data_IF_101753099110
#
_entry.id   IF_101753099110
#
_cell.length_a   1.000
_cell.length_b   1.000
_cell.length_c   1.000
_cell.angle_alpha   90.00
_cell.angle_beta   90.00
_cell.angle_gamma   90.00
#
_symmetry.space_group_name_H-M   'P 1'
#
loop_
_entity.id
_entity.type
_entity.pdbx_description
1 polymer ?
#
# COMPACT_ATOMS: atom_id res chain seq x y z
N UNK A 1 1.21 -11.17 -11.77
CA UNK A 1 0.42 -10.50 -10.80
C UNK A 1 0.20 -9.70 -11.36
N UNK A 2 -1.23 -8.98 -11.51
CA UNK A 2 -1.67 -7.94 -11.81
C UNK A 2 -1.12 -6.57 -10.85
N UNK A 3 -1.50 -5.50 -11.57
CA UNK A 3 -0.69 -4.32 -11.05
C UNK A 3 -1.42 -3.27 -11.35
N UNK A 4 -2.04 -1.94 -10.26
CA UNK A 4 -2.86 -0.99 -10.16
C UNK A 4 -2.57 -0.04 -11.05
N UNK A 5 -2.74 0.72 -12.03
CA UNK A 5 -2.44 2.14 -12.39
C UNK A 5 -3.59 2.95 -12.18
N UNK A 6 -3.38 4.16 -11.83
CA UNK A 6 -4.18 5.34 -12.16
C UNK A 6 -3.59 6.46 -13.21
N UNK A 7 -3.94 6.81 -14.36
CA UNK A 7 -4.18 7.72 -15.00
C UNK A 7 -5.00 8.91 -15.40
N UNK A 8 -4.71 10.12 -15.06
CA UNK A 8 -5.65 10.80 -15.83
C UNK A 8 -5.25 11.48 -16.93
N UNK A 9 -6.17 11.55 -17.65
CA UNK A 9 -6.62 11.66 -19.63
C UNK A 9 -7.01 13.22 -19.32
N UNK A 10 -5.59 13.85 -19.57
CA UNK A 10 -5.80 15.14 -20.24
C UNK A 10 -6.47 15.42 -21.83
N UNK A 11 -7.54 15.42 -21.98
CA UNK A 11 -8.30 15.60 -23.58
C UNK A 11 -7.66 17.27 -23.70
N UNK A 12 -7.45 17.50 -25.17
CA UNK A 12 -7.49 18.57 -25.76
C UNK A 12 -8.72 19.81 -25.51
N UNK A 13 -7.83 21.27 -24.90
CA UNK A 13 -8.96 22.20 -24.36
C UNK A 13 -10.18 22.46 -25.19
N UNK A 14 -11.20 21.75 -25.13
CA UNK A 14 -12.19 22.85 -25.96
C UNK A 14 -13.31 23.30 -25.21
N UNK A 15 -13.66 24.82 -24.73
CA UNK A 15 -15.00 25.21 -23.86
C UNK A 15 -15.66 24.80 -22.01
N UNK A 16 -15.55 25.88 -21.70
CA UNK A 16 -16.16 24.88 -20.75
C UNK A 16 -17.46 25.09 -20.60
N UNK A 17 -18.13 23.93 -20.30
CA UNK A 17 -19.21 23.17 -20.14
C UNK A 17 -18.93 22.45 -18.94
N UNK A 18 -19.82 22.37 -17.77
CA UNK A 18 -19.47 21.37 -16.33
C UNK A 18 -19.93 20.25 -16.91
N UNK A 19 -18.79 19.17 -17.46
CA UNK A 19 -18.65 18.06 -17.25
C UNK A 19 -18.02 17.13 -16.64
N UNK A 20 -18.45 16.17 -15.91
CA UNK A 20 -17.30 16.43 -14.56
C UNK A 20 -16.69 14.78 -15.27
N UNK A 21 -14.94 15.64 -14.19
CA UNK A 21 -14.15 14.95 -14.85
C UNK A 21 -13.93 13.42 -14.76
N UNK A 22 -14.27 12.57 -15.86
CA UNK A 22 -14.25 11.18 -15.59
C UNK A 22 -12.49 10.97 -15.63
N UNK A 23 -12.41 9.78 -14.17
CA UNK A 23 -11.33 9.50 -14.16
C UNK A 23 -11.53 7.79 -14.39
N UNK A 24 -10.22 7.77 -15.15
CA UNK A 24 -9.91 6.21 -15.82
C UNK A 24 -9.06 5.46 -15.21
N UNK A 25 -9.17 4.53 -14.51
CA UNK A 25 -7.96 3.27 -14.36
C UNK A 25 -8.13 1.87 -14.81
N UNK A 26 -6.87 1.81 -14.62
CA UNK A 26 -7.00 0.36 -15.06
C UNK A 26 -6.48 -0.24 -14.52
N UNK A 27 -6.28 -1.82 -14.62
CA UNK A 27 -5.84 -3.04 -13.90
C UNK A 27 -4.96 -3.49 -15.24
N UNK A 28 -3.45 -3.52 -14.72
CA UNK A 28 -2.69 -4.35 -15.65
C UNK A 28 -2.33 -5.10 -15.58
N UNK A 29 -2.13 -6.63 -16.20
CA UNK A 29 -1.34 -7.90 -15.88
C UNK A 29 -0.67 -7.45 -17.10
N UNK A 30 0.19 -8.96 -17.23
CA UNK A 30 1.93 -8.78 -17.59
C UNK A 30 1.39 -8.73 -19.23
N UNK A 31 -0.03 -9.28 -19.80
CA UNK A 31 -0.72 -9.38 -21.37
C UNK A 31 -1.30 -7.43 -21.76
N UNK A 32 -1.30 -7.01 -20.52
CA UNK A 32 -1.70 -5.73 -20.49
C UNK A 32 -3.12 -5.36 -20.15
N UNK A 33 -3.80 -4.66 -20.44
CA UNK A 33 -4.76 -4.23 -19.54
C UNK A 33 -5.76 -4.74 -19.18
N UNK A 34 -6.53 -5.53 -18.29
CA UNK A 34 -7.29 -6.58 -17.45
C UNK A 34 -8.66 -6.00 -17.56
N UNK A 35 -8.70 -5.06 -16.95
CA UNK A 35 -10.09 -4.21 -16.14
C UNK A 35 -9.80 -3.02 -16.55
N UNK A 36 -10.92 -2.21 -17.19
CA UNK A 36 -11.04 -0.43 -17.35
C UNK A 36 -11.88 -0.12 -17.13
N UNK A 37 -11.81 0.92 -16.13
CA UNK A 37 -13.07 1.47 -15.31
C UNK A 37 -13.20 2.88 -15.48
N UNK A 38 -13.97 3.57 -15.92
CA UNK A 38 -14.17 5.15 -15.85
C UNK A 38 -15.75 5.37 -14.46
N UNK A 39 -14.48 6.56 -14.43
CA UNK A 39 -15.04 6.67 -12.56
C UNK A 39 -15.50 8.26 -12.38
N UNK A 40 -16.80 8.41 -12.40
CA UNK A 40 -16.84 9.96 -11.88
C UNK A 40 -16.18 10.85 -10.47
N UNK A 41 -16.17 9.84 -9.64
CA UNK A 41 -15.37 10.21 -8.06
C UNK A 41 -13.60 10.27 -8.17
N UNK A 42 -13.19 11.34 -7.64
CA UNK A 42 -12.05 11.30 -7.54
C UNK A 42 -10.98 9.96 -6.88
N UNK A 43 -10.17 8.95 -7.16
CA UNK A 43 -9.97 7.37 -6.73
C UNK A 43 -8.28 8.22 -5.86
N UNK A 44 -8.67 7.65 -4.36
CA UNK A 44 -7.88 8.15 -3.08
C UNK A 44 -6.84 6.95 -3.27
N UNK A 45 -6.93 5.75 -3.25
CA UNK A 45 -6.20 4.51 -3.13
C UNK A 45 -6.92 3.76 -3.64
N UNK A 46 -5.88 2.53 -3.84
CA UNK A 46 -6.28 1.13 -4.64
C UNK A 46 -5.67 0.13 -4.35
N UNK A 47 -6.34 -0.97 -4.01
CA UNK A 47 -5.27 -2.43 -3.83
C UNK A 47 -5.89 -3.70 -4.64
N UNK A 48 -5.26 -4.53 -4.65
CA UNK A 48 -5.24 -5.40 -5.93
C UNK A 48 -5.01 -6.94 -4.56
N UNK A 49 -6.55 -8.19 -4.73
CA UNK A 49 -6.51 -9.28 -3.79
C UNK A 49 -5.46 -10.36 -4.94
N UNK A 50 -4.79 -11.29 -4.00
CA UNK A 50 -4.84 -12.86 -5.07
C UNK A 50 -5.48 -13.20 -6.18
N UNK A 51 -6.91 -13.10 -6.11
CA UNK A 51 -7.99 -13.48 -7.34
C UNK A 51 -7.49 -12.78 -8.22
N UNK A 52 -6.75 -11.84 -8.08
CA UNK A 52 -7.58 -9.82 -9.27
C UNK A 52 -8.65 -9.52 -9.04
N UNK A 53 -9.22 -9.73 -7.89
CA UNK A 53 -10.40 -8.89 -7.20
C UNK A 53 -9.60 -7.72 -6.88
N UNK A 54 -10.12 -6.40 -6.57
CA UNK A 54 -9.63 -5.33 -6.56
C UNK A 54 -10.62 -3.96 -5.81
N UNK A 55 -9.91 -3.13 -4.97
CA UNK A 55 -10.31 -2.03 -4.03
C UNK A 55 -10.33 -0.94 -4.81
N UNK A 56 -11.24 -0.02 -4.89
CA UNK A 56 -10.67 0.88 -5.08
C UNK A 56 -11.83 1.77 -3.91
N UNK A 57 -10.42 3.31 -3.12
CA UNK A 57 -11.42 3.95 -1.90
C UNK A 57 -11.08 5.42 -2.98
N UNK A 58 -12.43 6.43 -2.69
CA UNK A 58 -12.98 7.24 -3.52
C UNK A 58 -13.82 8.22 -2.73
N UNK A 59 -13.30 9.17 -3.46
CA UNK A 59 -14.69 9.89 -2.86
C UNK A 59 -16.09 10.10 -3.19
N UNK A 60 -17.20 10.03 -2.50
CA UNK A 60 -18.35 9.70 -2.78
C UNK A 60 -19.31 11.14 -2.84
N UNK A 61 -19.68 11.27 -3.25
CA UNK A 61 -21.42 12.42 -3.34
C UNK A 61 -22.16 12.01 -2.43
N UNK A 62 -22.69 12.91 -1.22
CA UNK A 62 -23.22 12.73 0.00
C UNK A 62 -22.33 11.82 0.78
N UNK A 63 -21.17 11.49 0.88
CA UNK A 63 -20.57 10.50 1.68
C UNK A 63 -18.95 11.01 1.83
N UNK A 64 -18.18 10.88 3.02
CA UNK A 64 -17.18 11.43 3.23
C UNK A 64 -16.37 10.65 2.19
N UNK A 65 -16.26 9.02 2.16
CA UNK A 65 -15.58 8.23 1.53
C UNK A 65 -16.31 6.77 0.82
N UNK A 66 -15.51 5.86 -0.30
CA UNK A 66 -16.30 4.75 -0.29
C UNK A 66 -15.43 3.77 -0.31
N UNK A 67 -15.45 2.85 -0.14
CA UNK A 67 -14.39 1.59 -1.04
C UNK A 67 -15.64 0.80 -1.42
N UNK A 68 -15.07 0.36 -2.82
CA UNK A 68 -15.49 -0.87 -3.52
C UNK A 68 -14.72 -1.57 -4.43
N UNK A 69 -15.41 -2.92 -4.23
CA UNK A 69 -14.88 -3.98 -4.51
C UNK A 69 -15.26 -4.56 -5.44
N UNK A 70 -14.59 -4.70 -6.67
CA UNK A 70 -14.03 -5.32 -8.73
C UNK A 70 -14.04 -6.42 -8.63
N UNK A 71 -14.78 -7.13 -9.06
CA UNK A 71 -14.76 -8.64 -9.63
C UNK A 71 -13.15 -7.86 -10.84
N UNK A 72 -12.25 -9.19 -11.51
CA UNK A 72 -11.72 -9.25 -12.09
C UNK A 72 -12.55 -8.77 -13.58
N UNK A 73 -13.79 -9.02 -14.14
CA UNK A 73 -14.21 -8.15 -14.99
C UNK A 73 -14.16 -6.46 -14.73
N UNK A 74 -14.07 -5.99 -13.70
CA UNK A 74 -14.28 -5.15 -13.39
C UNK A 74 -15.85 -4.80 -12.97
N UNK A 75 -16.44 -5.62 -12.76
CA UNK A 75 -17.46 -5.40 -11.98
C UNK A 75 -18.04 -4.93 -10.17
N UNK A 76 -18.53 -4.04 -10.34
CA UNK A 76 -18.68 -3.81 -8.60
C UNK A 76 -19.68 -4.97 -7.79
N UNK A 77 -19.20 -5.32 -7.11
CA UNK A 77 -19.40 -6.87 -6.21
C UNK A 77 -19.87 -6.47 -4.85
N UNK A 78 -19.15 -5.16 -4.40
CA UNK A 78 -19.66 -4.78 -3.13
C UNK A 78 -19.11 -3.21 -3.33
N UNK A 79 -19.82 -2.55 -2.35
CA UNK A 79 -19.36 -1.03 -1.90
C UNK A 79 -19.94 -0.50 -0.75
N UNK A 80 -18.91 0.08 0.06
CA UNK A 80 -19.51 0.15 1.35
C UNK A 80 -19.14 2.28 1.45
N UNK A 81 -20.44 3.01 1.65
CA UNK A 81 -20.13 3.89 1.64
C UNK A 81 -19.95 4.49 3.04
N UNK A 82 -19.22 5.62 3.37
CA UNK A 82 -18.79 5.80 4.91
C UNK A 82 -19.43 7.27 4.89
N UNK A 83 -20.57 7.57 5.65
CA UNK A 83 -20.67 9.02 6.30
C UNK A 83 -20.17 9.08 6.88
N UNK A 84 -19.36 8.67 8.56
CA UNK A 84 -18.60 8.92 9.26
C UNK A 84 -17.57 8.77 9.08
N UNK A 85 -16.74 7.82 8.64
CA UNK A 85 -15.45 7.56 8.69
C UNK A 85 -14.83 8.11 7.08
N UNK A 86 -13.62 8.70 7.37
CA UNK A 86 -12.92 8.73 6.28
C UNK A 86 -11.91 7.72 5.69
N UNK A 87 -12.30 6.70 4.76
CA UNK A 87 -11.19 5.79 4.60
C UNK A 87 -9.55 5.94 3.98
N UNK A 88 -8.60 4.95 4.79
CA UNK A 88 -7.42 5.48 4.48
C UNK A 88 -6.92 4.33 3.88
N UNK A 89 -6.97 3.54 3.84
CA UNK A 89 -6.59 2.16 3.35
C UNK A 89 -7.69 0.84 3.45
N UNK A 90 -8.20 0.30 1.95
CA UNK A 90 -8.81 -0.92 1.80
C UNK A 90 -8.15 -1.50 1.03
N UNK A 91 -8.41 -2.95 1.83
CA UNK A 91 -7.69 -4.26 1.27
C UNK A 91 -8.75 -5.50 1.65
N UNK A 92 -8.03 -6.42 0.62
CA UNK A 92 -8.91 -7.87 1.07
C UNK A 92 -8.28 -8.51 1.53
N UNK A 93 -8.78 -9.70 2.24
CA UNK A 93 -8.16 -10.63 2.59
C UNK A 93 -7.26 -11.81 1.75
N UNK A 94 -6.22 -12.85 1.88
CA UNK A 94 -5.81 -13.77 0.86
C UNK A 94 -6.70 -14.36 0.38
N UNK A 95 -8.19 -15.02 1.07
CA UNK A 95 -8.73 -15.54 0.40
C UNK A 95 -9.95 -14.67 -0.55
N UNK A 96 -9.84 -13.35 -0.56
CA UNK A 96 -10.61 -12.57 -0.97
C UNK A 96 -12.33 -12.40 -0.58
N UNK A 97 -12.73 -12.68 0.69
CA UNK A 97 -13.75 -12.76 1.25
C UNK A 97 -14.15 -12.25 2.23
N UNK A 98 -13.27 -11.33 2.71
CA UNK A 98 -13.17 -10.14 3.58
C UNK A 98 -12.65 -8.99 3.10
N UNK A 99 -13.54 -8.04 3.19
CA UNK A 99 -12.88 -6.33 2.86
C UNK A 99 -12.32 -5.74 4.34
N UNK A 100 -11.15 -5.49 4.35
CA UNK A 100 -10.37 -4.87 5.45
C UNK A 100 -10.30 -2.95 5.06
N UNK A 101 -10.80 -2.43 6.47
CA UNK A 101 -10.86 -1.05 6.42
C UNK A 101 -10.01 -0.61 7.16
N UNK A 102 -8.72 0.65 6.96
CA UNK A 102 -8.72 1.68 8.36
C UNK A 102 -9.18 2.59 7.67
N UNK A 103 -9.77 3.28 8.60
CA UNK A 103 -10.49 4.52 8.56
C UNK A 103 -10.04 5.43 9.89
N UNK A 104 -10.54 6.74 10.01
CA UNK A 104 -10.66 7.60 11.23
C UNK A 104 -11.71 8.03 11.06
N UNK A 105 -12.23 8.92 12.20
CA UNK A 105 -13.20 9.77 12.50
C UNK A 105 -12.98 10.38 13.44
N UNK A 106 -13.92 11.86 13.59
CA UNK A 106 -13.30 12.52 14.46
C UNK A 106 -14.42 12.15 15.79
N UNK A 107 -14.05 11.82 16.84
CA UNK A 107 -14.66 11.99 17.69
C UNK A 107 -14.17 12.94 19.17
N UNK A 108 -15.51 14.05 19.32
CA UNK A 108 -15.31 15.71 19.46
C UNK A 108 -13.94 15.78 19.29
N UNK A 109 -13.20 16.36 19.95
CA UNK A 109 -11.97 16.95 19.28
C UNK A 109 -10.20 16.24 19.37
N UNK A 110 -10.70 15.10 19.10
CA UNK A 110 -9.57 13.90 18.84
C UNK A 110 -10.25 13.02 17.70
N UNK A 111 -8.88 12.24 16.47
CA UNK A 111 -9.36 11.57 16.15
C UNK A 111 -9.04 10.22 16.05
N UNK A 112 -9.88 9.63 15.98
CA UNK A 112 -10.03 7.89 16.38
C UNK A 112 -10.18 7.26 15.42
N UNK A 113 -9.09 6.38 15.02
CA UNK A 113 -8.94 5.21 13.90
C UNK A 113 -9.95 3.83 13.95
N UNK A 114 -10.13 3.20 13.57
CA UNK A 114 -10.89 2.16 13.41
C UNK A 114 -10.61 1.20 11.99
N UNK A 115 -10.44 -0.25 12.65
CA UNK A 115 -10.67 -1.41 11.78
C UNK A 115 -11.65 -1.96 11.45
N UNK A 116 -12.34 -1.99 10.12
CA UNK A 116 -13.63 -2.48 9.84
C UNK A 116 -13.49 -3.78 9.05
N UNK A 117 -14.41 -4.37 9.36
CA UNK A 117 -14.38 -5.79 8.14
C UNK A 117 -15.82 -5.96 7.82
N UNK A 118 -15.73 -6.61 6.46
CA UNK A 118 -17.14 -6.88 5.82
C UNK A 118 -16.55 -8.06 5.02
N UNK A 119 -17.94 -8.57 5.63
CA UNK A 119 -17.96 -9.77 4.43
C UNK A 119 -18.11 -9.74 2.63
N UNK A 120 -17.98 -9.81 2.00
CA UNK A 120 -17.98 -9.07 0.45
C UNK A 120 -19.01 -10.24 -0.10
N UNK A 121 -19.14 -11.03 0.39
CA UNK A 121 -20.20 -11.79 -0.13
C UNK A 121 -21.79 -11.36 0.61
N UNK A 122 -21.79 -11.09 1.26
CA UNK A 122 -23.43 -10.90 2.03
C UNK A 122 -23.68 -9.18 2.12
N UNK A 123 -22.33 -8.77 2.33
CA UNK A 123 -22.61 -6.92 2.56
C UNK A 123 -22.36 -6.90 4.04
N UNK A 124 -22.32 -8.14 4.89
CA UNK A 124 -22.32 -7.57 6.51
C UNK A 124 -21.12 -6.94 6.75
N UNK A 125 -21.51 -6.33 7.66
CA UNK A 125 -20.66 -5.72 9.25
C UNK A 125 -20.13 -6.71 9.53
N UNK A 126 -18.50 -7.31 9.80
CA UNK A 126 -18.18 -8.27 10.20
C UNK A 126 -17.89 -8.11 12.05
N UNK A 127 -17.18 -6.68 11.95
CA UNK A 127 -16.81 -6.26 13.12
C UNK A 127 -16.45 -4.14 12.69
N UNK A 128 -16.16 -3.62 14.03
CA UNK A 128 -15.70 -2.61 14.05
C UNK A 128 -14.84 -2.15 15.06
N UNK A 129 -13.53 -1.80 14.99
CA UNK A 129 -12.65 -2.38 15.76
C UNK A 129 -11.70 -0.59 16.45
N UNK A 130 -12.14 -0.29 17.05
CA UNK A 130 -11.19 1.27 17.51
C UNK A 130 -9.97 0.70 17.88
N UNK A 131 -8.90 1.25 17.44
CA UNK A 131 -7.64 1.63 17.48
C UNK A 131 -7.31 2.94 18.54
N UNK A 132 -7.47 3.19 19.90
CA UNK A 132 -7.40 4.22 20.61
C UNK A 132 -6.03 5.26 20.50
N UNK A 133 -6.43 6.59 20.33
CA UNK A 133 -4.82 7.43 20.32
C UNK A 133 -3.93 6.78 18.88
N UNK A 134 -4.68 6.85 18.08
CA UNK A 134 -3.72 6.21 16.77
C UNK A 134 -4.21 7.33 15.87
N UNK A 135 -3.75 7.63 14.71
CA UNK A 135 -3.86 7.55 13.71
C UNK A 135 -3.53 6.39 12.29
N UNK A 136 -4.06 6.29 11.45
CA UNK A 136 -4.00 5.12 10.76
C UNK A 136 -3.06 5.65 9.47
N UNK A 137 -2.45 5.06 8.74
CA UNK A 137 -1.63 4.86 8.11
C UNK A 137 -1.48 4.06 6.54
N UNK A 138 -1.44 2.83 6.83
CA UNK A 138 -1.93 1.49 5.75
C UNK A 138 -2.36 0.11 6.49
N UNK A 139 -2.74 -0.39 5.69
CA UNK A 139 -3.46 -1.80 6.02
C UNK A 139 -3.31 -2.60 5.08
N UNK A 140 -2.64 -4.14 5.74
CA UNK A 140 -2.07 -5.22 5.15
C UNK A 140 -3.11 -6.69 5.75
N UNK A 141 -2.87 -7.50 5.14
CA UNK A 141 -3.73 -8.63 5.78
C UNK A 141 -2.58 -9.58 6.09
N UNK A 142 -2.33 -10.50 7.31
CA UNK A 142 -2.14 -11.76 7.25
C UNK A 142 -2.38 -12.87 6.71
N UNK A 143 -1.84 -14.39 6.62
CA UNK A 143 -1.90 -15.30 5.74
C UNK A 143 -3.21 -16.04 6.63
N UNK A 144 -3.43 -15.69 7.56
CA UNK A 144 -4.66 -16.28 8.54
C UNK A 144 -5.76 -15.44 8.80
N UNK A 145 -6.03 -14.33 7.81
CA UNK A 145 -6.72 -13.57 7.87
C UNK A 145 -6.97 -12.34 8.72
N UNK A 146 -5.85 -11.92 9.43
CA UNK A 146 -6.00 -11.01 10.45
C UNK A 146 -5.67 -9.86 9.47
N UNK A 147 -6.22 -8.66 9.87
CA UNK A 147 -5.41 -7.21 9.39
C UNK A 147 -4.19 -7.06 10.12
N UNK A 148 -2.97 -6.22 9.92
CA UNK A 148 -1.94 -6.06 10.06
C UNK A 148 -2.24 -3.71 9.33
N UNK A 149 -2.11 -3.60 10.83
CA UNK A 149 -2.79 -1.91 10.71
C UNK A 149 -1.67 -1.21 10.83
N UNK A 150 -1.21 -0.27 10.04
CA UNK A 150 0.05 0.54 10.80
C UNK A 150 -0.71 1.99 10.88
N UNK A 151 -0.14 2.17 12.77
CA UNK A 151 -0.71 3.74 12.66
C UNK A 151 0.54 4.46 13.04
N UNK A 152 0.34 5.80 13.39
CA UNK A 152 1.43 6.50 13.53
C UNK A 152 2.09 6.10 14.50
N UNK A 153 1.44 5.58 15.99
CA UNK A 153 1.84 5.30 17.15
C UNK A 153 1.93 3.76 17.37
N UNK A 154 2.09 2.77 15.91
CA UNK A 154 2.26 1.48 15.78
C UNK A 154 1.91 0.79 14.69
N UNK A 155 2.48 -0.65 15.06
CA UNK A 155 1.49 -1.34 14.29
C UNK A 155 1.03 -2.68 15.34
N UNK A 156 -0.17 -2.76 14.63
CA UNK A 156 -1.19 -3.63 15.52
C UNK A 156 -1.45 -4.86 14.30
N UNK A 157 -1.98 -6.21 15.29
CA UNK A 157 -2.40 -7.14 14.85
C UNK A 157 -3.68 -7.03 15.33
N UNK A 158 -5.00 -7.40 14.37
CA UNK A 158 -6.18 -6.88 14.43
C UNK A 158 -7.09 -7.83 13.66
N UNK A 159 -7.41 -8.72 14.38
CA UNK A 159 -8.91 -10.07 13.99
C UNK A 159 -10.08 -9.89 13.93
N UNK A 160 -10.30 -10.17 13.05
CA UNK A 160 -11.86 -10.04 12.08
C UNK A 160 -12.99 -10.18 13.88
N UNK A 161 -12.71 -10.32 14.67
CA UNK A 161 -13.90 -10.23 16.16
C UNK A 161 -13.20 -9.64 16.71
N UNK A 162 -12.23 -8.39 16.57
CA UNK A 162 -11.89 -7.36 17.01
C UNK A 162 -11.02 -7.33 18.35
N UNK A 163 -10.40 -8.66 18.58
CA UNK A 163 -9.01 -8.11 18.92
C UNK A 163 -7.94 -7.42 18.98
N UNK A 164 -7.01 -6.87 19.11
CA UNK A 164 -6.10 -6.24 18.99
C UNK A 164 -4.96 -6.46 20.09
N UNK A 165 -3.74 -6.94 19.24
CA UNK A 165 -3.22 -6.96 19.76
C UNK A 165 -1.65 -6.21 19.38
N UNK A 166 -0.62 -5.20 20.01
CA UNK A 166 0.49 -4.57 19.55
C UNK A 166 1.64 -5.16 18.85
N UNK A 167 1.67 -5.10 18.06
CA UNK A 167 3.15 -5.74 17.53
C UNK A 167 4.41 -5.21 18.24
N UNK A 168 4.24 -3.99 17.46
CA UNK A 168 5.37 -2.72 17.55
C UNK A 168 4.90 -1.33 18.37
N UNK A 169 5.24 -0.89 19.19
CA UNK A 169 4.73 0.89 19.41
C UNK A 169 5.73 1.48 18.84
N UNK A 170 5.40 2.67 18.60
CA UNK A 170 5.91 3.43 17.61
C UNK A 170 5.65 5.37 18.27
N UNK A 171 6.79 6.71 18.37
CA UNK A 171 6.25 7.32 18.27
C UNK A 171 5.98 8.01 17.36
N UNK A 172 4.66 8.75 17.31
CA UNK A 172 4.31 9.87 16.17
C UNK A 172 5.43 10.38 15.28
N UNK A 173 6.66 10.24 15.31
CA UNK A 173 7.23 11.18 14.54
C UNK A 173 8.59 10.40 13.81
N UNK A 174 8.53 8.95 14.23
CA UNK A 174 9.62 7.84 14.21
C UNK A 174 9.43 7.51 12.75
N UNK A 175 7.82 7.37 12.47
CA UNK A 175 7.97 6.83 11.23
C UNK A 175 8.95 7.71 9.79
N UNK A 176 9.56 6.91 8.98
CA UNK A 176 9.96 7.30 8.37
C UNK A 176 9.19 7.01 6.98
N UNK A 177 9.19 5.69 6.75
CA UNK A 177 8.96 5.32 5.06
C UNK A 177 8.43 3.73 5.51
N UNK A 178 6.94 3.21 4.52
CA UNK A 178 6.48 2.08 4.52
C UNK A 178 6.24 1.61 3.72
N UNK A 179 6.48 0.15 3.58
CA UNK A 179 5.65 -0.12 1.83
C UNK A 179 5.26 -1.65 2.27
N UNK A 180 4.02 -2.21 1.80
CA UNK A 180 3.23 -3.65 1.28
C UNK A 180 2.73 -4.20 0.29
N UNK A 181 2.82 -5.02 0.40
CA UNK A 181 2.50 -6.19 -0.41
C UNK A 181 1.77 -7.51 -0.39
N UNK A 182 1.36 -8.09 -0.51
CA UNK A 182 0.12 -8.85 -0.01
C UNK A 182 0.02 -9.11 1.37
N UNK A 183 1.05 -10.24 1.78
CA UNK A 183 0.84 -10.37 3.18
C UNK A 183 2.11 -9.64 3.91
N UNK A 184 2.97 -9.20 3.40
CA UNK A 184 4.12 -8.65 3.46
C UNK A 184 3.89 -6.97 3.64
N UNK A 185 5.05 -6.23 4.94
CA UNK A 185 4.95 -5.38 5.17
C UNK A 185 6.20 -4.64 5.55
N UNK A 186 6.81 -3.38 5.28
CA UNK A 186 8.48 -2.59 5.50
C UNK A 186 7.30 -1.62 6.10
N UNK A 187 8.40 -1.60 7.39
CA UNK A 187 8.15 -0.32 8.26
C UNK A 187 9.68 0.47 8.38
N UNK A 188 9.99 1.25 8.48
CA UNK A 188 11.32 2.14 8.15
C UNK A 188 11.31 3.30 9.26
N UNK A 189 11.71 3.83 10.15
CA UNK A 189 11.67 4.31 11.36
C UNK A 189 12.81 5.02 12.23
N UNK A 190 13.11 5.85 12.52
CA UNK A 190 14.15 6.78 13.35
C UNK A 190 14.91 5.98 14.58
N UNK A 191 16.05 5.81 14.20
CA UNK A 191 16.96 5.17 15.21
C UNK A 191 17.32 5.87 16.33
N UNK A 192 17.45 5.66 17.72
CA UNK A 192 17.96 6.23 18.47
C UNK A 192 19.19 5.68 19.12
N UNK A 193 19.70 4.89 18.46
CA UNK A 193 20.51 3.26 19.24
C UNK A 193 21.97 3.73 17.77
N UNK A 194 23.25 3.98 18.97
CA UNK A 194 24.32 3.80 18.17
C UNK A 194 23.72 4.73 17.08
N UNK A 195 25.22 4.46 16.13
CA UNK A 195 25.12 5.61 14.59
C UNK A 195 24.17 5.12 13.83
N UNK A 196 23.19 3.98 13.67
CA UNK A 196 22.09 3.55 12.91
C UNK A 196 21.37 5.21 12.81
N UNK A 197 21.33 5.06 11.31
CA UNK A 197 20.47 6.34 11.34
C UNK A 197 18.81 6.28 11.28
N UNK A 198 18.47 5.16 10.94
CA UNK A 198 17.11 4.34 10.79
C UNK A 198 16.92 2.46 11.64
N UNK A 199 15.96 2.48 11.82
CA UNK A 199 15.74 0.54 11.86
C UNK A 199 14.97 0.41 10.82
N UNK A 200 14.72 -1.15 10.26
CA UNK A 200 13.69 -1.82 9.46
C UNK A 200 13.24 -2.81 9.84
N UNK A 201 11.96 -2.48 10.20
CA UNK A 201 11.05 -3.81 10.83
C UNK A 201 10.82 -4.21 9.53
N UNK A 202 9.97 -5.78 9.56
CA UNK A 202 9.68 -6.50 8.60
C UNK A 202 8.32 -7.22 9.49
N UNK A 203 6.85 -7.15 8.57
CA UNK A 203 5.89 -8.06 8.89
C UNK A 203 5.83 -9.03 7.84
N UNK A 204 5.60 -10.46 8.21
CA UNK A 204 5.96 -11.71 7.25
C UNK A 204 4.60 -12.64 8.01
N UNK A 205 3.81 -12.71 7.75
CA UNK A 205 2.65 -13.68 8.20
C UNK A 205 2.24 -13.52 9.13
N UNK A 206 2.22 -11.98 9.30
CA UNK A 206 1.46 -11.82 11.09
C UNK A 206 2.55 -11.52 11.96
N UNK A 207 3.80 -12.37 11.56
CA UNK A 207 5.17 -11.79 12.59
C UNK A 207 6.08 -10.90 12.13
N UNK A 208 6.36 -10.04 13.53
CA UNK A 208 7.00 -8.57 13.34
C UNK A 208 8.92 -9.45 13.17
N UNK A 209 9.50 -8.87 12.61
CA UNK A 209 11.21 -8.96 12.67
C UNK A 209 11.46 -8.02 12.56
N UNK A 210 12.87 -7.83 12.86
CA UNK A 210 13.76 -6.57 13.08
C UNK A 210 13.99 -6.24 15.02
N UNK A 211 14.40 -5.61 15.35
CA UNK A 211 15.03 -4.26 14.36
C UNK A 211 16.25 -4.65 13.50
N UNK A 212 16.28 -4.24 12.00
CA UNK A 212 17.31 -4.23 11.21
C UNK A 212 18.23 -2.66 11.02
N UNK A 213 19.52 -2.48 11.28
CA UNK A 213 19.98 -1.07 11.29
C UNK A 213 19.96 -1.01 9.88
N UNK A 214 20.09 -0.10 9.85
CA UNK A 214 19.91 0.89 8.16
C UNK A 214 21.20 2.07 8.96
N UNK A 215 21.98 2.08 8.08
CA UNK A 215 23.28 3.32 7.69
C UNK A 215 22.82 4.51 6.83
N UNK A 216 21.78 4.30 6.24
CA UNK A 216 21.42 5.56 6.01
C UNK A 216 19.83 5.52 6.04
N UNK A 217 19.09 6.74 6.06
CA UNK A 217 17.64 6.75 5.96
C UNK A 217 16.92 6.50 4.66
N UNK A 218 15.78 5.79 4.53
CA UNK A 218 15.23 5.30 3.14
C UNK A 218 14.51 7.00 2.62
N UNK A 219 14.54 7.09 1.51
CA UNK A 219 13.34 7.93 0.88
C UNK A 219 12.42 7.23 0.49
N UNK A 220 12.37 6.03 0.29
CA UNK A 220 11.19 4.65 -0.34
C UNK A 220 11.55 3.35 -0.35
N UNK A 221 10.50 2.76 -0.02
CA UNK A 221 10.94 0.90 0.17
C UNK A 221 9.99 0.27 -0.29
N UNK A 222 10.25 -1.04 -0.75
CA UNK A 222 9.57 -1.80 -1.82
C UNK A 222 9.76 -2.91 -1.22
N UNK A 223 8.39 -3.91 -0.70
CA UNK A 223 8.67 -4.87 -0.34
C UNK A 223 8.12 -6.28 -0.83
N UNK A 224 8.37 -7.33 -1.11
CA UNK A 224 8.24 -8.10 -1.58
C UNK A 224 8.34 -10.08 -0.89
N UNK A 225 7.98 -11.42 -1.49
CA UNK A 225 8.09 -12.28 -1.18
C UNK A 225 9.92 -12.42 -1.25
N UNK A 226 10.29 -12.15 -2.18
CA UNK A 226 11.96 -11.86 -2.28
C UNK A 226 12.21 -11.47 -1.21
N UNK A 227 12.19 -9.87 -0.72
CA UNK A 227 12.86 -9.30 0.27
C UNK A 227 12.21 -8.18 0.35
N UNK A 228 13.37 -7.29 0.45
CA UNK A 228 12.78 -5.80 0.83
C UNK A 228 14.06 -4.95 0.06
N UNK A 229 13.70 -3.96 -0.59
CA UNK A 229 14.20 -2.91 -1.69
C UNK A 229 14.21 -1.84 -0.72
N UNK A 230 15.28 -1.32 -0.25
CA UNK A 230 15.25 0.38 0.51
C UNK A 230 15.98 1.00 -0.62
N UNK A 231 15.47 2.32 -0.80
CA UNK A 231 15.68 3.27 -1.98
C UNK A 231 16.68 4.48 -0.60
N UNK A 232 17.93 4.67 -0.53
CA UNK A 232 18.48 5.80 0.29
C UNK A 232 19.06 7.16 -1.09
N UNK A 233 19.27 8.08 -0.46
CA UNK A 233 20.21 9.22 -1.09
C UNK A 233 21.40 8.30 -1.98
N UNK A 234 22.09 7.54 -1.13
CA UNK A 234 23.30 6.81 -1.93
C UNK A 234 22.85 6.15 -2.97
N UNK A 235 21.57 5.12 -3.44
CA UNK A 235 21.20 4.07 -4.35
C UNK A 235 20.23 3.37 -3.83
N UNK A 236 19.96 2.06 -4.02
CA UNK A 236 18.94 1.12 -3.63
C UNK A 236 20.04 -0.12 -3.10
N UNK A 237 19.63 -0.21 -1.15
CA UNK A 237 19.79 -2.06 -1.42
C UNK A 237 18.53 -2.74 -1.20
N UNK A 238 19.14 -3.79 -2.04
CA UNK A 238 18.48 -4.83 -1.69
C UNK A 238 18.69 -6.37 -0.40
N UNK A 239 17.14 -6.04 0.47
CA UNK A 239 17.80 -7.15 1.35
C UNK A 239 16.89 -8.56 1.27
N UNK A 240 17.54 -9.97 1.68
CA UNK A 240 16.62 -11.25 1.99
C UNK A 240 15.74 -10.72 2.34
N UNK A 241 14.59 -11.83 3.18
CA UNK A 241 14.04 -12.24 4.37
C UNK A 241 14.13 -12.17 5.20
N UNK A 242 15.33 -12.36 5.91
CA UNK A 242 16.29 -12.15 6.69
C UNK A 242 16.88 -10.98 7.16
N UNK A 243 16.48 -9.76 6.10
CA UNK A 243 17.39 -8.69 6.02
C UNK A 243 18.94 -8.76 5.92
N UNK A 244 19.67 -9.56 5.64
CA UNK A 244 20.77 -9.29 4.96
C UNK A 244 20.85 -8.93 3.97
N UNK A 245 21.81 -7.64 3.46
CA UNK A 245 22.01 -7.39 2.02
C UNK A 245 22.58 -8.32 0.86
N UNK A 246 21.61 -7.82 -0.20
CA UNK A 246 21.94 -8.94 -1.48
C UNK A 246 23.01 -8.21 -2.18
N UNK A 247 22.13 -7.05 -2.65
CA UNK A 247 23.29 -6.51 -3.40
C UNK A 247 22.60 -4.94 -3.78
N UNK A 248 23.86 -4.04 -3.67
CA UNK A 248 23.59 -2.63 -3.62
C UNK A 248 24.28 -1.74 -5.29
N UNK A 249 23.50 -0.93 -5.64
CA UNK A 249 23.63 -0.36 -6.63
C UNK A 249 23.52 1.33 -6.94
N UNK A 250 24.37 1.94 -6.70
CA UNK A 250 24.95 3.28 -6.49
C UNK A 250 24.31 3.91 -7.87
N UNK A 251 23.75 3.37 -9.00
CA UNK A 251 23.27 4.24 -10.34
C UNK A 251 21.79 4.58 -9.87
N UNK A 252 20.84 4.03 -8.88
CA UNK A 252 19.81 4.42 -8.22
C UNK A 252 19.62 5.77 -7.79
N UNK A 253 21.02 6.68 -8.00
CA UNK A 253 20.29 8.07 -7.52
C UNK A 253 19.18 9.39 -8.35
N UNK A 254 18.50 9.58 -7.76
CA UNK A 254 17.97 10.08 -8.54
C UNK A 254 16.59 9.63 -8.71
N UNK A 255 16.23 8.33 -8.60
CA UNK A 255 14.55 7.58 -8.09
C UNK A 255 13.64 7.90 -7.18
N UNK A 256 12.69 7.98 -7.31
CA UNK A 256 11.77 8.90 -6.72
C UNK A 256 10.84 7.78 -5.99
N UNK A 257 10.52 6.48 -6.33
CA UNK A 257 10.08 5.23 -6.16
C UNK A 257 10.63 4.04 -6.36
N UNK A 258 11.06 2.99 -5.61
CA UNK A 258 11.47 1.39 -5.79
C UNK A 258 10.13 0.85 -6.06
N UNK A 259 9.95 -0.08 -6.58
CA UNK A 259 8.67 -1.47 -6.39
C UNK A 259 9.74 -2.48 -6.50
N UNK A 260 9.45 -3.69 -6.17
CA UNK A 260 10.08 -4.74 -6.23
C UNK A 260 8.97 -6.58 -6.27
N UNK A 261 9.07 -7.23 -7.41
CA UNK A 261 8.57 -8.41 -7.70
C UNK A 261 8.57 -9.43 -6.76
N UNK A 262 8.18 -10.38 -6.68
CA UNK A 262 7.96 -11.42 -5.89
C UNK A 262 9.11 -12.40 -6.61
N UNK A 263 9.89 -12.51 -7.88
CA UNK A 263 10.85 -12.62 -7.86
C UNK A 263 12.48 -11.95 -7.78
N UNK A 264 12.27 -11.08 -7.41
CA UNK A 264 13.44 -9.89 -7.07
C UNK A 264 14.20 -9.29 -7.72
N UNK A 265 12.71 -8.61 -9.23
CA UNK A 265 13.21 -7.95 -9.96
C UNK A 265 12.79 -6.35 -9.31
N UNK A 266 13.71 -5.76 -9.29
CA UNK A 266 13.33 -4.20 -9.11
C UNK A 266 13.61 -3.26 -10.04
N UNK A 267 12.25 -2.09 -9.66
CA UNK A 267 12.05 -1.15 -10.83
C UNK A 267 11.98 0.04 -9.64
N UNK A 268 12.85 1.17 -10.47
CA UNK A 268 13.31 2.33 -10.19
C UNK A 268 12.38 3.19 -11.01
N UNK A 269 11.53 4.25 -10.59
CA UNK A 269 11.03 5.35 -10.87
C UNK A 269 11.54 6.59 -11.27
N UNK A 270 11.71 7.33 -11.97
CA UNK A 270 12.35 8.67 -12.06
C UNK A 270 11.40 9.80 -12.66
N UNK A 271 11.87 10.77 -12.89
CA UNK A 271 10.83 12.22 -13.32
C UNK A 271 9.66 11.26 -14.68
N UNK A 272 10.85 10.73 -15.35
CA UNK A 272 10.57 10.65 -16.93
C UNK A 272 10.70 8.82 -17.31
N UNK A 273 11.31 8.10 -16.59
CA UNK A 273 11.73 6.75 -17.09
C UNK A 273 11.72 5.94 -15.98
N UNK A 274 11.86 4.24 -16.35
CA UNK A 274 12.14 3.87 -15.25
C UNK A 274 13.34 2.91 -15.74
N UNK A 275 14.27 2.20 -14.77
CA UNK A 275 15.18 1.52 -14.99
C UNK A 275 14.66 0.15 -13.81
N UNK A 276 15.20 -1.34 -14.90
CA UNK A 276 14.90 -1.75 -13.97
C UNK A 276 16.41 -2.73 -13.72
N UNK A 277 16.43 -3.60 -12.57
CA UNK A 277 17.53 -4.17 -11.87
C UNK A 277 17.01 -5.54 -12.05
N UNK A 278 18.24 -6.64 -11.93
CA UNK A 278 17.84 -8.20 -11.13
C UNK A 278 18.90 -8.13 -10.63
N UNK A 279 18.77 -9.47 -9.94
CA UNK A 279 20.20 -9.98 -8.69
C UNK A 279 21.13 -10.81 -10.16
N UNK A 280 21.25 -11.14 -11.54
CA UNK A 280 21.84 -11.31 -12.31
C UNK A 280 21.95 -10.51 -13.64
N UNK A 281 21.62 -9.17 -13.25
CA UNK A 281 21.99 -8.32 -14.25
C UNK A 281 23.04 -7.03 -14.06
N UNK A 282 24.37 -7.08 -14.51
CA UNK A 282 25.12 -5.99 -14.56
C UNK A 282 24.90 -5.20 -15.65
N UNK A 283 23.48 -5.14 -15.81
CA UNK A 283 23.14 -4.14 -17.20
C UNK A 283 21.71 -3.65 -16.80
N UNK A 284 21.88 -2.49 -16.48
CA UNK A 284 20.37 -1.56 -16.51
C UNK A 284 19.59 -2.10 -18.15
N UNK A 285 18.63 -2.51 -17.53
CA UNK A 285 17.70 -1.86 -19.39
C UNK A 285 16.85 -0.77 -18.52
N UNK A 286 17.20 0.24 -19.51
CA UNK A 286 16.21 1.71 -19.64
C UNK A 286 14.74 1.87 -20.72
N UNK A 287 13.79 1.78 -19.82
CA UNK A 287 12.75 1.96 -20.78
C UNK A 287 12.25 3.39 -20.26
N UNK A 288 12.08 3.50 -22.11
CA UNK A 288 11.62 5.04 -21.97
C UNK A 288 9.85 4.43 -22.55
N UNK A 289 9.48 5.69 -21.53
CA UNK A 289 8.00 5.75 -22.07
C UNK A 289 7.74 6.45 -23.53
N UNK A 290 7.31 6.34 -24.50
CA UNK A 290 6.75 6.65 -25.90
C UNK A 290 5.85 7.68 -25.22
N UNK A 291 5.64 8.49 -26.17
CA UNK A 291 4.82 9.77 -25.88
C UNK A 291 3.82 9.35 -26.32
#
# INVERSE_FOLDING_TARGET
PARFCCGSAHGPCGRPHERGRRLRSAVVGSAGAVAELELESTILNGSIGRSGRFVLTTNEHGYRTAAAVYDTAGKEVFKYRASEYYIVSAVLSPDCNTLGILAFRQNGVTLESHVLFFDVSSGKQISDTALTDALGVTLTYSENNAAIALCDTGLYHVTRRGTVDVLLELSSQDLIATASQGSTMAVAVRSYLNDARSDLYTVRNGSLHGPFALTEEPTALAVSNAGTAVLSASGVTVYNTSAEPQWHNDDAVGARRVLMTDDGTVFLLYNRNARIFTAHSERSEEVHADN
#
